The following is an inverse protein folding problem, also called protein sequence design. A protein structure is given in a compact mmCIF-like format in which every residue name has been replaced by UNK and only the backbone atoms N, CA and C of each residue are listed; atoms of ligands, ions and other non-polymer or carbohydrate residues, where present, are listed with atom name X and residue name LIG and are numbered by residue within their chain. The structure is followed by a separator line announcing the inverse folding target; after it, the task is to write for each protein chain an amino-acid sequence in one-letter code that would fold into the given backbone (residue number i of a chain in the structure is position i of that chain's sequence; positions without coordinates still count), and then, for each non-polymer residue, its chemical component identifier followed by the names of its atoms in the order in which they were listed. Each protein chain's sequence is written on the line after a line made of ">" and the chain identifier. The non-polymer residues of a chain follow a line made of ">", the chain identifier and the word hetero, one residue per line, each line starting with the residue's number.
data_IF_313134403730
#
_entry.id   IF_313134403730
#
_cell.length_a   1.000
_cell.length_b   1.000
_cell.length_c   1.000
_cell.angle_alpha   90.00
_cell.angle_beta   90.00
_cell.angle_gamma   90.00
#
_symmetry.space_group_name_H-M   'P 1'
#
loop_
_entity.id
_entity.type
_entity.pdbx_description
1 polymer ?
#
# COMPACT_ATOMS: atom_id res chain seq x y z
N UNK A 1 6.80 -1.63 32.03
CA UNK A 1 8.53 -1.62 32.17
C UNK A 1 8.63 -3.25 31.16
N UNK A 2 9.22 -3.75 29.65
CA UNK A 2 9.60 -4.55 29.34
C UNK A 2 9.07 -5.59 28.92
N UNK A 3 9.06 -6.31 28.07
CA UNK A 3 9.04 -6.73 26.90
C UNK A 3 8.16 -7.40 26.14
N UNK A 4 8.07 -7.31 24.34
CA UNK A 4 8.27 -7.52 23.75
C UNK A 4 8.84 -9.16 24.00
N UNK A 5 8.13 -9.88 22.93
CA UNK A 5 8.48 -11.00 22.22
C UNK A 5 7.29 -11.55 21.74
N UNK A 6 7.52 -12.33 20.22
CA UNK A 6 6.64 -13.52 19.55
C UNK A 6 5.13 -13.96 19.59
N UNK A 7 5.03 -13.73 18.00
CA UNK A 7 3.71 -15.02 18.13
C UNK A 7 3.36 -15.06 17.09
N UNK A 8 4.67 -14.99 15.40
CA UNK A 8 3.94 -15.88 14.49
C UNK A 8 3.41 -16.75 14.33
N UNK A 9 2.84 -17.34 13.61
CA UNK A 9 2.07 -18.60 12.75
C UNK A 9 0.78 -18.64 13.20
N UNK A 10 -0.51 -18.30 12.53
CA UNK A 10 -1.39 -19.37 11.86
C UNK A 10 -2.72 -18.55 11.36
N UNK A 11 -2.41 -18.02 10.28
CA UNK A 11 -3.36 -17.24 9.14
C UNK A 11 -3.19 -18.24 8.05
N UNK A 12 -3.06 -19.47 7.63
CA UNK A 12 -3.24 -19.58 6.57
C UNK A 12 -4.34 -20.53 6.30
N UNK A 13 -5.20 -19.60 4.93
CA UNK A 13 -6.03 -20.44 4.82
C UNK A 13 -7.78 -19.49 5.15
N UNK A 14 -7.86 -18.30 5.74
CA UNK A 14 -9.42 -17.71 5.65
C UNK A 14 -9.57 -16.60 4.76
N UNK A 15 -8.42 -15.74 4.80
CA UNK A 15 -8.80 -14.37 3.96
C UNK A 15 -8.69 -14.94 2.14
N UNK A 16 -8.62 -15.72 1.50
CA UNK A 16 -9.58 -16.25 0.38
C UNK A 16 -10.57 -16.21 0.18
N UNK A 17 -11.89 -16.49 1.51
CA UNK A 17 -13.12 -16.91 0.82
C UNK A 17 -13.85 -15.62 1.36
N UNK A 18 -13.11 -14.62 1.93
CA UNK A 18 -14.00 -13.33 2.01
C UNK A 18 -14.27 -12.47 1.21
N UNK A 19 -12.84 -11.96 0.32
CA UNK A 19 -12.51 -11.02 -0.25
C UNK A 19 -13.91 -11.18 -1.76
N UNK A 20 -14.54 -11.83 -1.70
CA UNK A 20 -15.74 -11.53 -2.89
C UNK A 20 -16.49 -10.83 -3.11
N UNK A 21 -16.95 -9.98 -2.07
CA UNK A 21 -17.98 -9.21 -2.08
C UNK A 21 -18.18 -7.93 -0.74
N UNK A 22 -17.52 -7.23 -1.21
CA UNK A 22 -17.34 -5.72 0.10
C UNK A 22 -17.03 -4.59 -0.91
N UNK A 23 -18.74 -4.03 -1.06
CA UNK A 23 -19.11 -2.50 -1.36
C UNK A 23 -19.19 -1.93 0.13
N UNK A 24 -19.15 -3.00 1.11
CA UNK A 24 -19.42 -2.19 2.37
C UNK A 24 -18.16 -1.45 3.13
N UNK A 25 -18.11 -0.24 3.50
CA UNK A 25 -17.02 0.40 4.63
C UNK A 25 -16.74 -0.14 5.48
N UNK A 26 -17.54 -0.82 6.78
CA UNK A 26 -17.07 -0.88 7.57
C UNK A 26 -16.35 -2.39 8.11
N UNK A 27 -16.27 -3.37 6.83
CA UNK A 27 -16.01 -4.77 7.08
C UNK A 27 -14.08 -4.62 6.24
N UNK A 28 -13.88 -3.26 5.86
CA UNK A 28 -12.98 -2.72 5.21
C UNK A 28 -11.76 -2.61 6.65
N UNK A 29 -12.48 -2.18 7.43
CA UNK A 29 -11.48 -1.55 8.97
C UNK A 29 -11.17 -2.90 9.64
N UNK A 30 -11.89 -3.81 9.58
CA UNK A 30 -11.47 -5.41 10.14
C UNK A 30 -10.75 -6.28 9.46
N UNK A 31 -10.57 -5.86 8.38
CA UNK A 31 -9.51 -6.67 7.06
C UNK A 31 -8.37 -5.99 7.12
N UNK A 32 -8.31 -4.94 7.22
CA UNK A 32 -7.08 -3.89 7.31
C UNK A 32 -6.15 -4.42 8.87
N UNK A 33 -6.47 -4.42 9.66
CA UNK A 33 -5.94 -5.18 10.74
C UNK A 33 -5.29 -6.41 10.80
N UNK A 34 -6.31 -7.63 10.09
CA UNK A 34 -5.24 -8.90 9.22
C UNK A 34 -4.67 -8.70 8.05
N UNK A 35 -4.56 -7.28 7.87
CA UNK A 35 -3.44 -7.06 6.14
C UNK A 35 -1.96 -6.29 6.84
N UNK A 36 -2.12 -6.12 8.34
CA UNK A 36 -1.19 -5.28 9.02
C UNK A 36 0.63 -6.22 8.60
N UNK A 37 1.51 -5.67 7.99
CA UNK A 37 2.32 -6.29 7.73
C UNK A 37 2.95 -6.68 6.34
N UNK A 38 1.62 -7.02 5.58
CA UNK A 38 1.95 -7.58 4.33
C UNK A 38 0.87 -6.73 3.36
N UNK A 39 1.09 -5.70 4.12
CA UNK A 39 0.76 -4.74 2.32
C UNK A 39 1.70 -4.29 1.40
N UNK A 40 2.59 -4.34 1.67
CA UNK A 40 3.86 -4.34 0.15
C UNK A 40 3.07 -6.37 -0.73
N UNK A 41 3.44 -7.25 -0.17
CA UNK A 41 2.54 -8.33 -1.07
C UNK A 41 1.49 -8.20 -1.58
N UNK A 42 0.22 -7.65 -0.42
CA UNK A 42 -0.75 -7.31 -1.11
C UNK A 42 -1.41 -6.40 -2.59
N UNK A 43 -0.54 -5.85 -2.82
CA UNK A 43 -0.31 -4.86 -3.45
C UNK A 43 0.05 -5.10 -5.03
N UNK A 44 0.75 -6.25 -4.90
CA UNK A 44 0.79 -6.82 -6.30
C UNK A 44 0.19 -7.97 -6.38
N UNK A 45 -1.18 -8.07 -5.70
CA UNK A 45 -2.00 -9.50 -6.17
C UNK A 45 -3.34 -8.32 -6.77
N UNK A 46 -3.85 -9.56 -7.88
CA UNK A 46 -4.69 -8.72 -8.56
C UNK A 46 -6.03 -8.51 -8.03
N UNK A 47 -6.55 -8.90 -6.60
CA UNK A 47 -7.73 -9.03 -5.65
C UNK A 47 -7.55 -8.03 -4.68
N UNK A 48 -6.40 -8.16 -3.78
CA UNK A 48 -5.84 -7.71 -2.72
C UNK A 48 -5.75 -6.50 -2.98
N UNK A 49 -5.18 -5.72 -4.44
CA UNK A 49 -4.43 -4.54 -4.32
C UNK A 49 -5.67 -3.43 -4.31
N UNK A 50 -6.46 -4.26 -5.11
CA UNK A 50 -8.14 -3.13 -5.21
C UNK A 50 -8.69 -2.70 -3.39
N UNK A 51 -8.09 -3.50 -2.69
CA UNK A 51 -9.09 -3.80 -1.73
C UNK A 51 -7.63 -2.77 -0.49
N UNK A 52 -6.55 -2.84 -0.89
CA UNK A 52 -5.22 -1.64 -0.22
C UNK A 52 -5.72 -0.29 -0.68
N UNK A 53 -6.12 -0.07 -2.14
CA UNK A 53 -6.30 1.18 -2.74
C UNK A 53 -7.97 1.44 -2.41
N UNK A 54 -8.64 0.90 -2.32
CA UNK A 54 -9.77 1.11 -1.04
C UNK A 54 -9.65 1.76 0.30
N UNK A 55 -8.69 1.41 0.58
CA UNK A 55 -8.32 1.37 2.20
C UNK A 55 -8.01 3.04 2.55
N UNK A 56 -6.92 3.32 1.35
CA UNK A 56 -6.24 4.37 0.86
C UNK A 56 -7.31 5.72 0.27
N UNK A 57 -8.25 4.86 0.11
CA UNK A 57 -9.29 6.00 -0.37
C UNK A 57 -10.44 6.54 0.76
N UNK A 58 -10.83 5.55 1.59
CA UNK A 58 -11.74 5.33 2.48
C UNK A 58 -11.45 5.13 4.25
N UNK A 59 -10.33 4.96 4.24
CA UNK A 59 -10.20 4.51 5.90
C UNK A 59 -9.51 6.12 6.08
N UNK A 60 -9.36 6.06 7.48
CA UNK A 60 -9.01 7.04 8.42
C UNK A 60 -7.36 7.74 8.13
N UNK A 61 -6.94 8.69 8.60
CA UNK A 61 -5.69 9.33 7.84
C UNK A 61 -4.78 8.05 8.79
N UNK A 62 -5.14 7.97 9.88
CA UNK A 62 -4.28 6.83 10.80
C UNK A 62 -3.88 5.61 10.27
N UNK A 63 -4.75 5.04 9.73
CA UNK A 63 -5.20 3.56 8.73
C UNK A 63 -3.95 4.13 7.26
N UNK A 64 -4.49 5.24 7.09
CA UNK A 64 -3.43 5.59 5.51
C UNK A 64 -2.14 5.87 6.00
N UNK A 65 -1.81 6.53 7.10
CA UNK A 65 -0.54 6.49 7.82
C UNK A 65 0.65 5.50 7.47
N UNK A 66 -0.32 4.72 8.58
CA UNK A 66 -0.35 2.95 8.69
C UNK A 66 0.30 2.43 7.18
N UNK A 67 -0.46 1.81 6.45
CA UNK A 67 -0.54 1.51 5.21
C UNK A 67 0.64 1.94 4.18
N UNK A 68 0.19 3.55 4.15
CA UNK A 68 2.07 4.41 3.24
C UNK A 68 3.33 3.91 4.33
N UNK A 69 3.74 4.30 5.43
CA UNK A 69 4.73 3.82 6.27
C UNK A 69 5.06 2.29 6.02
N UNK A 70 3.90 1.05 5.73
CA UNK A 70 4.65 0.15 5.70
C UNK A 70 4.80 -0.17 4.23
N UNK A 71 3.98 0.59 3.07
CA UNK A 71 5.11 0.48 1.93
C UNK A 71 6.60 1.25 1.64
N UNK A 72 6.18 2.33 1.89
CA UNK A 72 7.89 3.06 2.08
C UNK A 72 9.14 2.23 2.80
N UNK A 73 8.70 1.30 3.74
CA UNK A 73 9.60 0.54 4.24
C UNK A 73 10.01 -1.02 3.81
N UNK A 74 8.62 -0.87 2.84
CA UNK A 74 8.95 -2.43 2.00
C UNK A 74 10.54 -2.08 1.23
N UNK A 75 11.30 -3.11 1.63
CA UNK A 75 12.15 -3.18 0.61
C UNK A 75 11.93 -3.69 -0.70
N UNK A 76 10.68 -3.98 -1.47
CA UNK A 76 10.11 -3.86 -2.66
C UNK A 76 9.45 -3.35 -3.40
N UNK A 77 9.50 -1.96 -2.73
CA UNK A 77 8.61 -0.56 -2.83
C UNK A 77 8.89 -0.60 -4.69
N UNK A 78 10.27 -0.78 -5.34
CA UNK A 78 10.77 -0.51 -6.33
C UNK A 78 10.40 -1.57 -7.34
N UNK A 79 10.20 -2.80 -6.94
CA UNK A 79 9.04 -4.06 -7.29
C UNK A 79 7.43 -3.63 -7.48
N UNK A 80 7.17 -3.40 -6.22
CA UNK A 80 5.35 -2.56 -6.21
C UNK A 80 5.18 -1.63 -7.11
N UNK A 81 5.72 -0.36 -7.27
CA UNK A 81 5.99 1.23 -7.97
C UNK A 81 6.05 0.24 -9.70
N UNK A 82 6.44 -0.74 -10.11
CA UNK A 82 6.83 -1.05 -11.49
C UNK A 82 5.80 -2.91 -11.89
N UNK A 83 4.85 -3.18 -10.81
CA UNK A 83 3.49 -3.96 -10.68
C UNK A 83 2.44 -3.59 -11.79
N UNK A 84 2.01 -4.55 -12.66
CA UNK A 84 0.65 -3.71 -12.96
C UNK A 84 -0.17 -3.38 -12.31
N UNK A 85 -0.32 -4.21 -10.98
CA UNK A 85 -1.42 -3.59 -10.05
C UNK A 85 -0.95 -2.97 -8.86
N UNK A 86 0.51 -2.85 -8.35
CA UNK A 86 1.20 -2.23 -7.29
C UNK A 86 1.04 -0.64 -7.45
N UNK A 87 1.20 -0.44 -9.18
CA UNK A 87 1.72 0.92 -9.56
C UNK A 87 0.25 1.49 -9.14
N UNK A 88 -0.92 1.09 -9.12
CA UNK A 88 -2.13 1.83 -8.75
C UNK A 88 -2.59 2.58 -7.10
N UNK A 89 -1.82 1.34 -6.49
CA UNK A 89 -1.68 1.46 -4.83
C UNK A 89 -1.23 2.42 -4.85
N UNK A 90 0.46 2.58 -5.53
CA UNK A 90 1.52 3.89 -5.17
C UNK A 90 0.68 5.47 -5.47
N UNK A 91 0.09 5.35 -7.26
CA UNK A 91 -0.88 5.95 -7.07
C UNK A 91 -1.37 7.01 -5.90
N UNK A 92 -2.83 5.64 -5.79
CA UNK A 92 -3.45 6.14 -4.45
C UNK A 92 -2.73 6.49 -3.16
N UNK A 93 -1.67 6.42 -2.89
CA UNK A 93 -1.23 6.74 -1.78
C UNK A 93 -1.16 7.96 -1.57
N UNK A 94 -0.05 8.22 -3.58
CA UNK A 94 0.76 9.97 -3.99
C UNK A 94 -1.06 10.82 -3.21
N UNK A 95 -2.12 10.36 -3.78
CA UNK A 95 -2.79 11.23 -4.08
C UNK A 95 -3.79 11.34 -2.65
N UNK A 96 -4.10 10.54 -1.71
CA UNK A 96 -4.54 10.38 -1.01
C UNK A 96 -3.44 10.67 0.74
N UNK A 97 -2.52 11.43 0.58
CA UNK A 97 -1.07 11.55 1.39
C UNK A 97 -1.10 12.44 1.21
N UNK A 98 -1.24 13.55 2.29
CA UNK A 98 -1.23 14.64 2.91
C UNK A 98 0.23 15.23 4.00
N UNK A 99 0.66 16.69 3.56
CA UNK A 99 1.67 17.07 4.69
C UNK A 99 3.17 16.31 4.94
N UNK A 100 3.10 15.52 6.27
CA UNK A 100 4.97 14.67 6.71
C UNK A 100 4.65 13.22 5.30
N UNK A 101 3.27 12.89 5.45
CA UNK A 101 3.50 11.04 5.30
C UNK A 101 3.48 11.63 3.63
N UNK A 102 3.19 12.31 2.33
CA UNK A 102 3.49 12.94 1.42
C UNK A 102 4.79 13.08 1.13
N UNK A 103 5.72 13.93 1.79
CA UNK A 103 7.09 14.14 2.01
C UNK A 103 7.82 12.79 1.96
N UNK A 104 8.02 12.23 2.78
CA UNK A 104 8.00 10.42 3.01
C UNK A 104 7.82 10.10 2.46
N UNK A 105 6.95 9.79 1.37
CA UNK A 105 6.49 8.84 0.34
C UNK A 105 7.43 9.50 -0.79
N UNK A 106 7.66 10.51 -1.10
CA UNK A 106 8.45 11.61 -2.39
C UNK A 106 9.50 11.01 -2.22
N UNK A 107 10.12 11.42 -0.79
CA UNK A 107 11.68 10.94 -0.61
C UNK A 107 11.76 9.34 -0.59
N UNK A 108 10.87 8.65 -0.42
CA UNK A 108 11.45 7.11 -0.94
C UNK A 108 11.38 6.47 -2.15
N UNK A 109 10.38 7.18 -2.95
CA UNK A 109 10.65 6.97 -4.57
C UNK A 109 11.41 7.66 -4.82
N UNK A 110 11.80 9.21 -4.68
CA UNK A 110 13.11 9.86 -5.56
C UNK A 110 14.17 8.84 -5.41
N UNK A 111 14.85 7.94 -4.88
CA UNK A 111 15.91 6.99 -5.54
C UNK A 111 15.85 6.02 -6.41
N UNK A 112 14.40 5.59 -6.52
CA UNK A 112 13.84 4.14 -7.75
C UNK A 112 13.36 5.38 -9.01
N UNK A 113 12.84 6.55 -9.01
CA UNK A 113 12.71 7.38 -10.14
C UNK A 113 13.41 7.01 -11.23
N UNK A 114 14.76 6.76 -11.35
CA UNK A 114 15.46 6.13 -13.03
C UNK A 114 15.03 4.98 -13.16
N UNK A 115 14.44 4.01 -11.64
CA UNK A 115 13.87 2.47 -12.72
C UNK A 115 12.93 3.30 -13.04
N UNK A 116 11.79 3.70 -12.91
CA UNK A 116 10.45 4.12 -12.92
C UNK A 116 10.57 4.12 -14.34
N UNK A 117 11.45 5.19 -14.89
CA UNK A 117 11.24 5.53 -16.17
C UNK A 117 11.45 4.57 -16.93
N UNK A 118 12.04 3.43 -16.75
CA UNK A 118 12.98 2.43 -17.77
C UNK A 118 11.63 1.53 -18.11
N UNK A 119 10.18 1.16 -17.02
CA UNK A 119 9.32 0.52 -17.34
C UNK A 119 7.89 1.64 -17.25
N UNK A 120 6.90 0.73 -18.14
CA UNK A 120 6.07 1.39 -18.75
C UNK A 120 5.07 1.42 -17.69
N UNK A 121 4.90 1.17 -15.71
CA UNK A 121 4.17 1.30 -15.16
C UNK A 121 4.54 1.98 -14.54
N UNK A 122 5.85 2.11 -14.03
CA UNK A 122 6.46 2.90 -13.22
C UNK A 122 6.37 4.37 -13.96
N UNK A 123 7.02 4.62 -14.91
CA UNK A 123 5.97 5.93 -15.69
C UNK A 123 4.84 6.17 -15.65
N UNK A 124 4.15 5.27 -15.13
CA UNK A 124 2.43 5.71 -14.54
C UNK A 124 2.48 6.58 -13.54
N UNK A 125 3.22 5.77 -12.62
CA UNK A 125 3.29 5.92 -10.95
C UNK A 125 3.94 7.87 -10.95
N UNK A 126 4.84 7.85 -11.94
CA UNK A 126 5.85 9.35 -12.14
C UNK A 126 4.79 10.42 -12.63
N UNK A 127 4.06 9.82 -13.25
CA UNK A 127 3.02 10.99 -13.85
C UNK A 127 1.78 11.19 -13.00
N UNK A 128 1.69 10.72 -12.02
CA UNK A 128 0.70 11.04 -10.69
C UNK A 128 0.53 12.31 -10.87
N UNK A 129 -0.31 12.69 -10.10
CA UNK A 129 -0.71 14.31 -9.38
C UNK A 129 -0.58 14.26 -8.45
N UNK A 130 -0.24 13.06 -7.54
CA UNK A 130 0.65 13.68 -6.18
C UNK A 130 1.60 13.93 -5.74
N UNK A 131 2.55 13.49 -6.92
CA UNK A 131 4.16 14.11 -7.26
C UNK A 131 4.31 15.65 -7.23
N UNK A 132 3.71 16.23 -7.58
CA UNK A 132 3.47 17.62 -8.56
C UNK A 132 2.79 18.47 -7.18
N UNK A 133 2.03 17.95 -6.29
CA UNK A 133 1.90 18.49 -4.97
C UNK A 133 2.74 19.22 -4.02
#
# INVERSE_FOLDING_TARGET
>A
MFCLEFGFQSCRNYVVQFVFEIEDPWATVDILDQLEGDYGDLSMQKYSSNVVEKCLKYAGEESQSCIIHELINNRRLDQIMQDPYGNYVIQAALNHSKGSLHAALVEAIRPHVPVLRTSPYGKKVLSSNGLKK
#
